data_IF_994436958444
#
_entry.id   IF_994436958444
#
_cell.length_a   1.000
_cell.length_b   1.000
_cell.length_c   1.000
_cell.angle_alpha   90.00
_cell.angle_beta   90.00
_cell.angle_gamma   90.00
#
_symmetry.space_group_name_H-M   'P 1'
#
loop_
_entity.id
_entity.type
_entity.pdbx_description
1 polymer ?
#
# COMPACT_ATOMS: atom_id res chain seq x y z
N UNK A 1 -24.20 -9.19 -8.88
CA UNK A 1 -23.48 -7.57 -8.97
C UNK A 1 -21.81 -7.52 -8.24
N UNK A 2 -21.38 -7.23 -9.25
CA UNK A 2 -20.02 -6.87 -9.03
C UNK A 2 -19.81 -5.86 -7.82
N UNK A 3 -19.01 -6.20 -6.98
CA UNK A 3 -18.26 -4.81 -6.13
C UNK A 3 -17.25 -4.23 -6.85
N UNK A 4 -17.10 -2.91 -6.33
CA UNK A 4 -15.91 -2.37 -6.69
C UNK A 4 -14.70 -2.46 -5.66
N UNK A 5 -13.22 -3.05 -6.24
CA UNK A 5 -12.32 -2.87 -5.37
C UNK A 5 -11.36 -1.23 -5.88
N UNK A 6 -11.24 -0.64 -4.65
CA UNK A 6 -10.50 0.18 -5.15
C UNK A 6 -8.79 0.16 -4.57
N UNK A 7 -7.96 1.00 -4.70
CA UNK A 7 -6.19 0.68 -4.86
C UNK A 7 -6.06 1.74 -3.62
N UNK A 8 -5.73 1.19 -2.23
CA UNK A 8 -5.90 1.53 -1.37
C UNK A 8 -4.08 2.08 -1.14
N UNK A 9 -3.63 1.15 -1.45
CA UNK A 9 -1.99 1.45 -1.26
C UNK A 9 -1.07 1.37 -2.33
N UNK A 10 -0.45 1.37 -3.41
CA UNK A 10 1.17 1.58 -3.92
C UNK A 10 1.94 1.21 -3.31
N UNK A 11 3.04 0.44 -3.56
CA UNK A 11 4.30 0.17 -3.23
C UNK A 11 5.54 0.41 -5.05
N UNK A 12 5.91 1.30 -5.10
CA UNK A 12 6.99 1.17 -6.44
C UNK A 12 8.20 1.32 -5.54
N UNK A 13 9.12 0.80 -6.87
CA UNK A 13 10.57 0.66 -6.43
C UNK A 13 11.58 1.00 -8.16
N UNK A 14 12.33 2.10 -7.39
CA UNK A 14 13.69 2.27 -8.59
C UNK A 14 14.64 2.24 -8.14
N UNK A 15 15.80 2.69 -9.02
CA UNK A 15 16.90 3.10 -8.76
C UNK A 15 17.12 4.66 -8.29
N UNK A 16 16.74 5.19 -8.14
CA UNK A 16 16.50 6.61 -7.67
C UNK A 16 15.23 7.44 -8.30
N UNK A 17 14.50 7.68 -7.05
CA UNK A 17 13.33 8.17 -6.98
C UNK A 17 13.71 9.74 -6.65
N UNK A 18 14.71 10.58 -6.37
CA UNK A 18 15.38 11.64 -6.33
C UNK A 18 15.00 12.13 -7.40
N UNK A 19 15.48 11.72 -8.62
CA UNK A 19 15.70 11.76 -9.72
C UNK A 19 14.53 12.29 -10.54
N UNK A 20 13.29 11.84 -9.90
CA UNK A 20 11.84 12.34 -10.55
C UNK A 20 11.38 13.57 -9.75
N UNK A 21 12.11 14.24 -8.86
CA UNK A 21 11.47 15.27 -7.85
C UNK A 21 12.84 16.15 -7.91
N UNK A 22 12.96 16.67 -9.02
CA UNK A 22 13.84 17.91 -8.90
C UNK A 22 13.12 19.39 -9.58
N UNK A 23 11.91 19.76 -9.64
CA UNK A 23 11.90 20.99 -9.39
C UNK A 23 11.51 21.82 -8.47
N UNK A 24 11.20 22.79 -8.22
CA UNK A 24 11.01 23.74 -6.91
C UNK A 24 9.84 23.53 -5.91
N UNK A 25 8.87 22.37 -6.19
CA UNK A 25 8.05 22.07 -5.97
C UNK A 25 7.83 21.01 -5.30
N UNK A 26 9.25 20.66 -5.04
CA UNK A 26 9.96 19.62 -4.17
C UNK A 26 11.01 19.67 -3.39
N UNK A 27 10.78 19.13 -1.85
CA UNK A 27 12.21 18.77 -1.15
C UNK A 27 12.91 18.04 -0.94
N UNK A 28 13.88 17.03 -0.97
CA UNK A 28 14.04 15.97 -0.68
C UNK A 28 14.63 16.04 0.56
N UNK A 29 14.89 15.83 2.13
CA UNK A 29 15.28 15.91 2.79
C UNK A 29 15.98 14.39 3.57
N UNK A 30 17.44 14.35 4.13
CA UNK A 30 17.78 13.00 4.05
C UNK A 30 17.81 13.10 5.60
N UNK A 31 16.80 12.16 6.08
CA UNK A 31 16.88 11.35 7.31
C UNK A 31 18.06 10.72 8.33
N UNK A 32 17.97 9.67 7.31
CA UNK A 32 19.23 8.74 7.38
C UNK A 32 19.78 8.40 6.07
N UNK A 33 21.17 7.97 6.35
CA UNK A 33 22.02 7.80 5.00
C UNK A 33 23.65 6.95 6.19
N UNK A 34 24.58 7.10 5.44
CA UNK A 34 25.76 6.87 6.22
C UNK A 34 26.21 7.94 6.25
N UNK A 35 26.35 7.91 7.79
CA UNK A 35 27.47 9.07 8.34
C UNK A 35 26.05 10.15 9.10
N UNK A 36 24.39 10.07 8.54
CA UNK A 36 23.37 11.42 8.85
C UNK A 36 22.60 10.21 9.95
N UNK A 37 21.86 10.43 11.08
CA UNK A 37 20.76 10.07 11.55
C UNK A 37 20.10 11.41 12.20
N UNK A 38 18.77 11.38 11.98
CA UNK A 38 18.28 12.34 12.48
C UNK A 38 16.97 12.05 13.23
N UNK A 39 17.11 11.37 14.58
CA UNK A 39 16.36 10.68 15.41
C UNK A 39 15.13 11.06 15.63
N UNK A 40 15.09 12.97 15.55
CA UNK A 40 13.52 13.93 15.92
C UNK A 40 12.68 13.21 14.84
N UNK A 41 13.16 13.75 13.52
CA UNK A 41 12.83 13.92 12.44
C UNK A 41 12.10 12.49 11.97
N UNK A 42 12.84 11.11 12.38
CA UNK A 42 12.90 9.71 12.12
C UNK A 42 11.24 9.48 12.81
N UNK A 43 11.20 9.90 14.14
CA UNK A 43 10.46 9.42 15.09
C UNK A 43 9.14 9.91 14.67
N UNK A 44 9.15 11.71 14.12
CA UNK A 44 7.84 11.84 13.69
C UNK A 44 7.37 11.69 12.65
N UNK A 45 8.23 11.15 11.37
CA UNK A 45 7.78 10.80 9.97
C UNK A 45 7.05 9.53 9.82
N UNK A 46 8.37 8.66 10.88
CA UNK A 46 7.76 7.04 10.47
C UNK A 46 7.12 6.58 11.73
N UNK A 47 6.97 7.18 12.57
CA UNK A 47 5.81 6.90 13.75
C UNK A 47 6.47 5.22 14.49
N UNK A 48 7.72 4.80 13.99
CA UNK A 48 8.80 3.82 14.57
C UNK A 48 9.84 4.03 14.72
N UNK A 49 10.05 3.28 15.63
CA UNK A 49 12.07 3.22 15.76
C UNK A 49 12.71 2.43 14.56
N UNK A 50 14.18 3.00 14.70
CA UNK A 50 14.91 2.76 12.87
C UNK A 50 14.96 1.08 13.03
N UNK A 51 14.66 0.66 12.12
CA UNK A 51 15.21 -0.94 12.03
C UNK A 51 16.22 -1.11 11.44
N UNK A 52 17.35 -2.19 11.72
CA UNK A 52 18.75 -2.44 10.96
C UNK A 52 18.35 -2.56 9.37
N UNK A 53 17.08 -3.02 8.81
CA UNK A 53 17.29 -3.14 7.53
C UNK A 53 17.26 -2.01 6.59
N UNK A 54 16.99 -0.54 7.15
CA UNK A 54 16.87 0.86 6.70
C UNK A 54 18.41 1.13 6.23
N UNK A 55 18.58 1.29 5.33
CA UNK A 55 20.20 1.87 4.64
C UNK A 55 19.83 3.54 4.40
N UNK A 56 19.05 3.71 4.09
CA UNK A 56 18.34 4.89 3.90
C UNK A 56 17.16 5.66 3.95
N UNK A 57 16.88 6.56 4.27
CA UNK A 57 15.55 7.46 4.32
C UNK A 57 15.49 8.92 4.24
N UNK A 58 15.09 9.17 3.13
CA UNK A 58 14.59 10.88 2.66
C UNK A 58 13.27 11.01 2.85
N UNK A 59 13.32 11.83 3.22
CA UNK A 59 11.11 12.83 2.68
C UNK A 59 11.26 13.45 2.23
N UNK A 60 10.27 13.18 0.87
CA UNK A 60 10.12 13.69 -0.18
C UNK A 60 8.60 15.06 0.38
N UNK A 61 9.07 16.48 0.17
CA UNK A 61 8.00 17.28 0.74
C UNK A 61 7.58 18.16 -0.53
N UNK A 62 6.64 18.11 -0.74
CA UNK A 62 5.60 18.85 -1.88
C UNK A 62 5.35 20.43 -1.35
N UNK A 63 5.14 21.17 -2.27
CA UNK A 63 4.55 22.86 -2.51
C UNK A 63 3.28 22.59 -2.01
N UNK A 64 2.38 20.83 -2.29
CA UNK A 64 1.43 21.40 -1.59
C UNK A 64 0.79 20.67 0.22
N UNK A 65 2.30 20.48 0.91
CA UNK A 65 2.35 20.04 2.26
C UNK A 65 2.42 18.25 2.48
N UNK A 66 2.31 17.62 1.29
CA UNK A 66 2.46 16.13 1.39
C UNK A 66 3.90 15.97 1.90
N UNK A 67 4.05 15.07 2.60
CA UNK A 67 5.27 14.26 3.41
C UNK A 67 5.28 13.02 2.87
N UNK A 68 5.97 12.66 1.70
CA UNK A 68 6.40 11.11 1.10
C UNK A 68 7.62 10.10 1.64
N UNK A 69 7.60 8.90 2.17
CA UNK A 69 8.33 8.55 2.76
C UNK A 69 9.11 7.98 1.63
N UNK A 70 10.92 7.62 1.02
CA UNK A 70 11.37 7.37 0.14
C UNK A 70 12.78 6.81 0.90
N UNK A 71 12.44 5.16 0.58
CA UNK A 71 13.29 4.23 1.94
C UNK A 71 14.93 3.34 0.77
N UNK A 72 15.38 3.26 1.05
CA UNK A 72 16.67 1.98 0.43
C UNK A 72 16.85 1.06 1.82
N UNK A 73 16.33 -0.09 1.31
CA UNK A 73 16.70 -1.36 2.37
C UNK A 73 17.78 -2.36 1.96
N UNK A 74 18.16 -2.82 3.17
CA UNK A 74 20.08 -3.51 3.62
C UNK A 74 19.90 -4.70 2.09
N UNK A 75 18.37 -5.47 2.29
CA UNK A 75 18.14 -6.52 1.10
C UNK A 75 18.06 -5.70 -0.49
N UNK A 76 17.81 -4.99 -0.89
CA UNK A 76 18.02 -3.98 -2.24
C UNK A 76 18.80 -2.64 -2.27
N UNK A 77 20.11 -3.02 -1.86
CA UNK A 77 20.68 -1.40 -1.91
C UNK A 77 20.95 -0.57 -2.97
N UNK A 78 20.60 -1.16 -3.85
CA UNK A 78 20.44 -0.44 -5.80
C UNK A 78 19.37 0.67 -5.61
N UNK A 79 18.20 0.29 -4.76
CA UNK A 79 17.09 0.57 -5.24
C UNK A 79 16.13 1.11 -3.88
N UNK A 80 15.66 2.18 -3.84
CA UNK A 80 14.90 3.21 -3.40
C UNK A 80 13.17 2.66 -3.48
N UNK A 81 12.76 2.69 -2.19
CA UNK A 81 11.07 2.39 -2.02
C UNK A 81 10.60 3.25 -2.09
N UNK A 82 9.41 3.57 -2.73
CA UNK A 82 7.87 4.58 -2.75
C UNK A 82 7.27 4.36 -2.28
N UNK A 83 6.51 4.24 -0.99
CA UNK A 83 5.19 3.90 -0.60
C UNK A 83 4.21 4.76 -0.34
N UNK A 84 3.20 4.85 -1.49
CA UNK A 84 2.28 5.77 -1.75
C UNK A 84 0.83 5.00 -0.75
N UNK A 85 0.37 5.25 0.29
CA UNK A 85 -0.15 4.37 1.04
C UNK A 85 -1.92 5.67 1.70
N UNK A 86 -3.24 5.10 1.69
CA UNK A 86 -3.71 5.75 2.34
C UNK A 86 -4.60 6.38 1.13
N UNK A 87 -4.72 6.35 0.24
CA UNK A 87 -5.36 6.89 -1.03
C UNK A 87 -6.77 6.79 -0.97
N UNK A 88 -7.42 6.09 -0.17
CA UNK A 88 -8.67 5.81 0.58
C UNK A 88 -8.97 5.97 1.99
N UNK A 89 -7.80 6.86 2.23
CA UNK A 89 -8.00 7.52 3.58
C UNK A 89 -9.33 8.00 4.01
N UNK A 90 -10.06 8.69 3.43
CA UNK A 90 -11.15 9.86 3.85
C UNK A 90 -10.90 10.92 4.79
N UNK A 91 -9.88 11.42 3.97
CA UNK A 91 -8.87 12.56 4.72
C UNK A 91 -8.26 14.02 3.70
N UNK A 92 -8.11 14.89 3.92
CA UNK A 92 -7.31 15.87 3.07
C UNK A 92 -5.94 15.18 2.41
N UNK A 93 -5.58 13.97 3.17
CA UNK A 93 -4.48 14.22 3.01
C UNK A 93 -3.95 12.87 1.61
N UNK A 94 -5.51 12.50 1.51
CA UNK A 94 -5.68 11.02 0.48
C UNK A 94 -5.96 11.63 -0.51
N UNK A 95 -6.72 12.81 -0.73
CA UNK A 95 -6.75 13.63 -1.67
C UNK A 95 -5.47 13.85 -2.11
N UNK A 96 -4.64 14.51 -1.28
CA UNK A 96 -3.14 15.30 -2.05
C UNK A 96 -2.55 14.04 -2.24
N UNK A 97 -2.62 12.84 -1.96
CA UNK A 97 -1.87 11.70 -2.57
C UNK A 97 -2.43 11.12 -3.37
N UNK A 98 -3.54 11.23 -3.97
CA UNK A 98 -4.52 10.73 -5.38
C UNK A 98 -3.58 11.86 -6.50
N UNK A 99 -3.65 13.26 -6.17
CA UNK A 99 -3.30 14.06 -6.91
C UNK A 99 -2.02 13.96 -7.06
N UNK A 100 -1.27 13.81 -6.21
CA UNK A 100 0.14 13.42 -6.31
C UNK A 100 0.71 11.96 -7.48
N UNK A 101 -0.39 10.78 -6.93
CA UNK A 101 -0.06 9.86 -7.82
C UNK A 101 -0.65 9.70 -9.23
N UNK A 102 -1.38 10.64 -9.38
CA UNK A 102 -2.42 11.05 -11.02
C UNK A 102 -1.10 12.17 -11.88
N UNK A 103 -0.36 13.11 -11.34
CA UNK A 103 0.37 14.02 -11.37
C UNK A 103 1.80 13.14 -11.98
N UNK A 104 2.33 12.09 -10.93
CA UNK A 104 3.56 11.14 -11.91
C UNK A 104 3.14 10.13 -12.25
N UNK A 105 2.07 9.48 -12.93
CA UNK A 105 1.07 8.07 -13.45
C UNK A 105 2.31 8.19 -14.42
N UNK A 106 2.98 8.81 -15.57
CA UNK A 106 3.24 8.44 -16.40
C UNK A 106 5.09 8.10 -16.23
N UNK A 107 5.37 8.62 -15.21
CA UNK A 107 7.03 8.31 -14.80
C UNK A 107 6.82 7.20 -13.69
N UNK A 108 5.46 6.82 -13.25
CA UNK A 108 5.68 5.26 -11.95
C UNK A 108 5.52 4.27 -12.81
N UNK A 109 4.73 4.14 -14.24
CA UNK A 109 4.60 3.38 -15.19
C UNK A 109 5.64 2.71 -15.22
N UNK A 110 6.65 2.86 -15.47
CA UNK A 110 8.18 1.95 -16.03
C UNK A 110 8.88 1.59 -14.14
N UNK A 111 8.31 2.54 -13.24
CA UNK A 111 8.71 1.97 -11.57
C UNK A 111 8.24 0.36 -11.18
N UNK A 112 9.24 -0.75 -10.40
CA UNK A 112 9.19 -1.85 -10.53
C UNK A 112 7.41 -2.04 -9.42
N UNK A 113 6.67 -3.04 -9.09
CA UNK A 113 5.44 -2.94 -8.15
C UNK A 113 6.26 -3.88 -7.63
N UNK A 114 6.02 -2.90 -6.23
CA UNK A 114 6.28 -3.94 -4.86
C UNK A 114 5.06 -4.66 -4.20
N UNK A 115 4.43 -3.68 -3.84
CA UNK A 115 2.70 -3.90 -3.25
C UNK A 115 1.65 -3.45 -3.85
N UNK A 116 0.52 -3.68 -3.94
CA UNK A 116 -0.69 -3.60 -4.22
C UNK A 116 -1.63 -3.21 -2.96
N UNK A 117 -2.50 -2.54 -2.52
CA UNK A 117 -3.47 -3.23 -1.92
C UNK A 117 -5.09 -2.41 -2.45
N UNK A 118 -5.81 -3.76 -2.11
CA UNK A 118 -7.60 -3.71 -2.97
C UNK A 118 -7.83 -3.57 -1.56
N UNK A 119 -8.65 -2.56 -1.57
CA UNK A 119 -9.62 -2.40 -0.38
C UNK A 119 -11.07 -2.69 -0.70
N UNK A 120 -11.99 -2.94 0.21
CA UNK A 120 -13.55 -2.68 -0.34
C UNK A 120 -14.32 -2.29 1.06
N UNK A 121 -14.72 -1.79 0.94
CA UNK A 121 -15.53 -1.00 2.12
C UNK A 121 -17.09 -1.03 1.91
N UNK A 122 -17.73 -1.67 3.67
CA UNK A 122 -18.69 -1.99 3.66
C UNK A 122 -19.74 -1.37 5.07
N UNK A 123 -20.79 -1.09 5.66
CA UNK A 123 -21.21 -0.47 6.71
C UNK A 123 -20.96 -1.55 7.10
N UNK A 124 -21.06 -2.91 6.92
CA UNK A 124 -20.93 -4.04 8.02
C UNK A 124 -20.51 -4.89 6.93
N UNK A 125 -19.37 -6.05 7.18
CA UNK A 125 -19.27 -7.07 5.99
C UNK A 125 -19.84 -7.81 6.29
N UNK A 126 -20.04 -8.46 5.30
CA UNK A 126 -21.16 -9.45 5.47
C UNK A 126 -20.78 -11.23 5.80
N UNK A 127 -21.31 -11.64 6.61
CA UNK A 127 -21.03 -12.75 7.29
C UNK A 127 -20.87 -13.79 6.62
N UNK A 128 -21.28 -13.98 4.96
CA UNK A 128 -20.88 -15.16 4.06
C UNK A 128 -18.99 -14.92 3.62
N UNK A 129 -18.72 -13.60 3.49
CA UNK A 129 -17.61 -13.36 3.09
C UNK A 129 -16.89 -13.92 4.12
N UNK A 130 -16.87 -13.55 5.90
CA UNK A 130 -16.57 -13.98 6.52
C UNK A 130 -16.46 -15.47 6.82
N UNK A 131 -17.16 -16.21 6.81
CA UNK A 131 -17.37 -17.51 6.01
C UNK A 131 -16.31 -18.14 5.35
N UNK A 132 -16.31 -17.81 4.02
CA UNK A 132 -15.71 -17.77 2.89
C UNK A 132 -14.59 -17.78 3.19
N UNK A 133 -13.97 -16.55 3.65
CA UNK A 133 -12.03 -16.33 4.32
C UNK A 133 -12.07 -17.21 5.37
N UNK A 134 -12.63 -17.68 6.71
CA UNK A 134 -12.47 -18.77 7.33
C UNK A 134 -12.30 -20.52 6.60
N UNK A 135 -12.51 -20.72 5.74
CA UNK A 135 -12.71 -22.21 5.35
C UNK A 135 -11.36 -22.54 4.76
N UNK A 136 -9.94 -22.27 4.82
CA UNK A 136 -8.82 -22.03 4.75
C UNK A 136 -7.93 -21.47 5.55
N UNK A 137 -8.60 -20.64 6.61
CA UNK A 137 -7.53 -19.58 7.12
C UNK A 137 -8.71 -19.03 8.19
N UNK A 138 -7.19 -19.26 9.54
CA UNK A 138 -7.87 -18.50 10.94
C UNK A 138 -7.32 -17.18 11.25
N UNK A 139 -9.13 -16.66 11.97
CA UNK A 139 -8.49 -15.09 12.27
C UNK A 139 -7.56 -14.93 13.05
N UNK A 140 -6.53 -14.15 12.91
CA UNK A 140 -5.80 -13.58 13.79
C UNK A 140 -5.87 -12.16 14.54
N UNK A 141 -6.73 -11.75 15.85
CA UNK A 141 -6.75 -10.36 16.20
C UNK A 141 -5.34 -9.62 16.77
N UNK A 142 -4.78 -8.09 15.86
CA UNK A 142 -4.21 -7.60 16.63
C UNK A 142 -4.88 -6.09 16.16
N UNK A 143 -4.76 -5.44 17.88
CA UNK A 143 -5.26 -3.95 17.80
C UNK A 143 -6.56 -4.08 17.39
N UNK A 144 -7.14 -3.08 16.54
CA UNK A 144 -8.06 -2.85 15.57
C UNK A 144 -8.51 -3.73 14.42
N UNK A 145 -7.16 -4.28 13.90
CA UNK A 145 -7.37 -5.32 13.09
C UNK A 145 -7.40 -7.24 13.12
N UNK A 146 -7.82 -7.54 12.46
CA UNK A 146 -8.55 -9.14 11.96
C UNK A 146 -7.47 -9.46 11.15
N UNK A 147 -6.44 -10.39 10.86
CA UNK A 147 -5.87 -11.03 9.86
C UNK A 147 -6.60 -12.30 9.47
N UNK A 148 -6.53 -12.77 8.26
CA UNK A 148 -6.96 -13.88 7.60
C UNK A 148 -6.08 -14.87 7.54
N UNK A 149 -5.09 -16.08 8.19
CA UNK A 149 -4.02 -16.18 8.09
C UNK A 149 -4.13 -17.72 7.82
N UNK A 150 -2.99 -18.35 7.03
CA UNK A 150 -3.20 -19.74 6.77
C UNK A 150 -2.28 -20.65 7.92
N UNK A 151 -2.38 -22.14 8.15
CA UNK A 151 -1.93 -22.40 9.27
C UNK A 151 -0.23 -22.69 8.93
N UNK A 152 0.39 -22.44 7.35
CA UNK A 152 1.52 -21.73 6.43
C UNK A 152 2.27 -20.64 7.02
N UNK A 153 1.08 -19.91 6.85
CA UNK A 153 1.47 -18.53 7.35
C UNK A 153 1.81 -17.96 8.51
N UNK A 154 3.39 -17.96 8.59
CA UNK A 154 4.02 -17.79 10.14
C UNK A 154 3.89 -16.07 10.17
N UNK A 155 4.86 -15.42 11.01
CA UNK A 155 4.02 -14.06 11.56
C UNK A 155 4.34 -13.05 10.00
N UNK A 156 5.21 -13.52 9.04
CA UNK A 156 5.14 -13.19 7.96
C UNK A 156 4.73 -13.81 6.36
N UNK A 157 4.13 -12.98 5.67
CA UNK A 157 3.51 -14.00 4.51
C UNK A 157 4.15 -12.84 3.01
N UNK A 158 4.68 -13.35 2.14
CA UNK A 158 5.29 -12.03 1.15
C UNK A 158 4.85 -12.20 -0.16
N UNK A 159 2.98 -12.78 -0.19
CA UNK A 159 2.79 -12.85 -0.86
C UNK A 159 1.11 -12.61 -1.34
N UNK A 160 0.48 -12.40 -0.04
CA UNK A 160 -0.67 -12.14 0.08
C UNK A 160 -0.86 -11.59 1.91
N UNK A 161 -1.44 -10.67 2.08
CA UNK A 161 -2.07 -10.41 3.18
C UNK A 161 -3.74 -10.09 3.03
N UNK A 162 -4.30 -10.51 3.87
CA UNK A 162 -5.81 -10.33 3.75
C UNK A 162 -6.05 -9.78 5.26
N UNK A 163 -6.88 -8.56 5.46
CA UNK A 163 -7.15 -8.30 6.34
C UNK A 163 -8.27 -7.58 7.11
N UNK A 164 -9.23 -7.19 7.83
CA UNK A 164 -10.45 -6.90 7.96
C UNK A 164 -10.41 -5.85 9.46
N UNK A 165 -10.63 -4.75 9.33
CA UNK A 165 -10.39 -3.96 10.49
C UNK A 165 -11.64 -2.68 10.02
N UNK A 166 -11.82 -2.34 11.75
CA UNK A 166 -12.95 -0.81 11.63
C UNK A 166 -12.55 0.64 11.13
N UNK A 167 -12.43 1.12 9.68
CA UNK A 167 -12.12 2.49 9.36
C UNK A 167 -12.78 3.03 9.75
N UNK A 168 -14.21 2.93 10.50
CA UNK A 168 -14.56 4.36 11.15
C UNK A 168 -13.59 4.57 12.03
N UNK A 169 -13.29 3.71 13.18
CA UNK A 169 -12.28 3.92 14.41
C UNK A 169 -10.44 4.42 13.86
N UNK A 170 -10.53 3.84 12.59
CA UNK A 170 -8.74 3.84 11.99
C UNK A 170 -8.68 5.14 11.81
N UNK A 171 -9.57 5.61 10.80
CA UNK A 171 -10.10 7.48 10.19
C UNK A 171 -10.90 8.00 10.64
N UNK A 172 -11.07 7.99 12.12
CA UNK A 172 -12.33 8.76 12.85
C UNK A 172 -13.35 9.44 12.06
N UNK A 173 -14.12 8.81 11.35
CA UNK A 173 -15.30 8.95 10.02
C UNK A 173 -16.51 8.89 11.23
N UNK A 174 -17.44 9.60 10.45
CA UNK A 174 -19.21 10.12 11.53
C UNK A 174 -19.26 9.13 11.19
N UNK A 175 -19.52 7.84 9.89
CA UNK A 175 -20.56 6.87 9.39
C UNK A 175 -19.79 5.47 9.61
N UNK A 176 -20.68 4.66 10.10
CA UNK A 176 -19.74 3.18 10.53
C UNK A 176 -19.10 2.75 9.26
N UNK A 177 -18.21 2.27 8.99
CA UNK A 177 -17.22 1.80 7.94
C UNK A 177 -16.33 0.84 8.52
N UNK A 178 -16.69 -0.52 7.53
CA UNK A 178 -15.70 -1.91 8.07
C UNK A 178 -15.06 -2.07 7.04
N UNK A 179 -13.25 -2.04 6.63
CA UNK A 179 -12.86 -2.31 5.47
C UNK A 179 -12.49 -3.75 5.23
N UNK A 180 -12.33 -4.28 4.52
CA UNK A 180 -11.65 -5.53 3.40
C UNK A 180 -10.89 -4.91 2.97
N UNK A 181 -9.45 -5.59 3.19
CA UNK A 181 -7.86 -5.41 2.42
C UNK A 181 -7.35 -6.78 2.15
N UNK A 182 -7.22 -6.82 0.70
CA UNK A 182 -6.27 -7.51 -0.35
C UNK A 182 -5.14 -6.55 -0.03
N UNK A 183 -3.50 -7.11 0.64
CA UNK A 183 -2.46 -6.62 0.53
C UNK A 183 -1.65 -7.52 -0.91
N UNK A 184 -1.81 -7.14 -1.61
CA UNK A 184 -0.78 -8.12 -2.92
C UNK A 184 0.53 -7.71 -2.63
N UNK A 185 2.04 -8.50 -1.79
CA UNK A 185 3.54 -8.06 -2.21
C UNK A 185 4.21 -8.80 -3.18
N UNK A 186 4.91 -8.38 -2.79
CA UNK A 186 6.56 -8.75 -4.05
C UNK A 186 6.06 -9.65 -4.62
N UNK A 187 6.35 -11.20 -4.03
CA UNK A 187 6.02 -12.37 -4.47
C UNK A 187 5.02 -12.95 -4.99
N UNK A 188 3.86 -12.14 -4.90
CA UNK A 188 2.93 -12.03 -5.84
C UNK A 188 3.51 -11.99 -7.46
N UNK A 189 3.71 -10.89 -7.60
CA UNK A 189 3.98 -10.37 -9.22
C UNK A 189 4.89 -10.73 -9.51
N UNK A 190 5.12 -11.36 -10.91
CA UNK A 190 6.57 -11.83 -11.81
C UNK A 190 7.65 -10.50 -10.76
N UNK A 191 8.83 -11.01 -11.12
CA UNK A 191 10.23 -10.72 -10.50
C UNK A 191 10.34 -9.80 -11.79
N UNK A 192 10.12 -8.03 -11.18
CA UNK A 192 10.70 -6.64 -12.05
C UNK A 192 9.14 -6.56 -13.10
N UNK A 193 8.52 -6.73 -12.29
CA UNK A 193 7.00 -5.99 -13.11
C UNK A 193 6.70 -5.32 -13.00
N UNK A 194 6.54 -4.19 -13.80
CA UNK A 194 6.47 -2.70 -13.84
C UNK A 194 5.13 -2.18 -13.84
N UNK A 195 4.53 -0.91 -13.33
CA UNK A 195 3.44 -0.61 -13.09
C UNK A 195 2.49 -0.62 -14.24
N UNK A 196 3.11 -0.36 -15.61
CA UNK A 196 2.20 -0.36 -16.87
C UNK A 196 2.07 -1.95 -16.93
N UNK A 197 2.65 -2.86 -16.55
CA UNK A 197 1.66 -4.30 -17.05
C UNK A 197 0.98 -5.00 -16.00
N UNK A 198 0.60 -3.89 -15.13
CA UNK A 198 -0.91 -4.17 -14.70
C UNK A 198 -1.73 -3.67 -15.41
N UNK A 199 -1.98 -4.42 -16.85
CA UNK A 199 -2.69 -4.66 -17.13
C UNK A 199 -4.51 -5.04 -17.08
N UNK A 200 -5.56 -5.07 -17.95
CA UNK A 200 -6.57 -5.72 -17.58
C UNK A 200 -6.41 -7.23 -17.42
N UNK A 201 -5.67 -7.79 -17.70
CA UNK A 201 -5.43 -9.26 -17.51
C UNK A 201 -4.69 -9.62 -16.07
N UNK A 202 -3.81 -8.87 -15.95
CA UNK A 202 -3.40 -8.89 -14.66
C UNK A 202 -4.14 -8.60 -13.42
N UNK A 203 -5.13 -7.68 -13.97
CA UNK A 203 -6.10 -7.35 -12.75
C UNK A 203 -7.31 -8.46 -12.80
N UNK A 204 -7.84 -8.79 -13.99
CA UNK A 204 -8.24 -10.50 -13.44
C UNK A 204 -7.82 -11.34 -12.84
N UNK A 205 -6.56 -11.45 -12.75
CA UNK A 205 -6.03 -12.24 -12.09
C UNK A 205 -6.07 -11.69 -10.22
N UNK A 206 -6.37 -10.81 -10.23
CA UNK A 206 -6.11 -10.47 -8.87
C UNK A 206 -7.46 -10.55 -8.17
N UNK A 207 -8.49 -9.86 -9.10
CA UNK A 207 -10.18 -10.36 -9.06
C UNK A 207 -10.28 -11.66 -9.05
N UNK A 208 -9.90 -12.91 -9.65
CA UNK A 208 -10.15 -13.77 -9.18
C UNK A 208 -9.52 -14.43 -7.69
N UNK A 209 -8.25 -13.89 -7.63
CA UNK A 209 -7.72 -14.40 -6.28
C UNK A 209 -8.78 -14.01 -5.09
N UNK A 210 -8.99 -13.13 -5.29
CA UNK A 210 -10.14 -12.07 -4.44
C UNK A 210 -11.51 -12.87 -4.56
N UNK A 211 -11.71 -13.07 -5.42
CA UNK A 211 -13.22 -14.43 -5.26
C UNK A 211 -12.94 -15.48 -4.87
N UNK A 212 -11.50 -16.32 -4.97
CA UNK A 212 -11.41 -17.26 -4.45
C UNK A 212 -11.15 -17.36 -3.17
N UNK A 213 -10.49 -16.39 -2.23
CA UNK A 213 -10.35 -16.43 -0.85
C UNK A 213 -11.84 -15.93 -0.23
N UNK A 214 -13.02 -15.06 -0.53
CA UNK A 214 -13.78 -14.65 0.10
C UNK A 214 -15.00 -14.61 -0.71
N UNK A 215 -15.15 -15.06 -1.91
CA UNK A 215 -16.88 -15.11 -2.85
C UNK A 215 -16.65 -13.57 -2.79
N UNK A 216 -15.90 -12.23 -2.81
CA UNK A 216 -16.64 -11.19 -3.60
C UNK A 216 -16.01 -11.36 -5.12
N UNK A 217 -17.46 -11.08 -5.61
CA UNK A 217 -17.11 -10.90 -6.95
C UNK A 217 -16.81 -9.43 -7.34
N UNK A 218 -15.52 -9.06 -7.52
CA UNK A 218 -14.65 -7.61 -7.29
C UNK A 218 -14.52 -7.16 -9.18
N UNK A 219 -14.60 -6.43 -9.46
CA UNK A 219 -14.04 -5.21 -10.17
C UNK A 219 -13.17 -4.41 -9.59
N UNK A 220 -11.62 -4.56 -10.16
CA UNK A 220 -10.55 -3.42 -9.63
C UNK A 220 -11.10 -2.31 -10.62
N UNK A 221 -10.92 -1.38 -10.50
CA UNK A 221 -10.34 0.21 -11.49
C UNK A 221 -8.96 0.22 -11.22
N UNK A 222 -8.63 0.44 -12.19
CA UNK A 222 -7.24 1.04 -12.41
C UNK A 222 -7.52 2.72 -12.04
N UNK A 223 -5.79 2.86 -11.38
CA UNK A 223 -6.15 4.90 -11.00
C UNK A 223 -6.14 5.46 -11.64
N UNK A 224 -5.92 5.13 -13.24
CA UNK A 224 -5.22 5.71 -14.03
C UNK A 224 -7.08 6.19 -15.22
N UNK A 225 -7.75 5.60 -14.68
CA UNK A 225 -9.05 5.78 -15.23
C UNK A 225 -10.03 6.84 -14.24
N UNK A 226 -9.50 7.29 -12.94
CA UNK A 226 -10.44 8.29 -12.12
C UNK A 226 -9.58 9.86 -12.47
#
# INVERSE_FOLDING_TARGET
MKIIGKIDSISLRSDDFSRLFTSEDYIIEVVKSVGIFEPNLWIETFKKGLTKSILEAKILHTSAGLTIPLKRYNRSPTKQSLDIAGLRGYDDKSELLKNFFEAHFLEFMECELKRIDICFDFVKVPNRIIKRLCEKREPFKFRNTTYYKTAKEKKINDTLDIKRYDKQKEAKLPEPLERIEFCFKGAYFPKGMKLKDLDKKFLSKMEKTIFNFSGINAKIIPISYT
#
